data_IF_990051280189
#
_entry.id   IF_990051280189
#
_cell.length_a   1.000
_cell.length_b   1.000
_cell.length_c   1.000
_cell.angle_alpha   90.00
_cell.angle_beta   90.00
_cell.angle_gamma   90.00
#
_symmetry.space_group_name_H-M   'P 1'
#
loop_
_entity.id
_entity.type
_entity.pdbx_description
1 polymer ?
#
# COMPACT_ATOMS: atom_id res chain seq x y z
N UNK A 1 23.48 18.62 -87.61
CA UNK A 1 22.78 17.67 -87.85
C UNK A 1 23.55 16.28 -87.06
N UNK A 2 22.49 15.44 -86.12
CA UNK A 2 21.70 16.24 -85.58
C UNK A 2 21.76 14.98 -84.08
N UNK A 3 21.78 15.81 -82.96
CA UNK A 3 21.86 15.36 -81.30
C UNK A 3 20.72 13.94 -81.86
N UNK A 4 21.09 12.70 -80.79
CA UNK A 4 19.83 11.96 -79.86
C UNK A 4 20.60 11.57 -78.44
N UNK A 5 19.44 11.45 -77.74
CA UNK A 5 19.44 11.83 -76.04
C UNK A 5 19.16 10.56 -75.57
N UNK A 6 19.84 11.18 -73.81
CA UNK A 6 19.42 10.04 -73.21
C UNK A 6 19.89 8.72 -72.62
N UNK A 7 19.90 8.40 -71.37
CA UNK A 7 19.42 8.45 -69.83
C UNK A 7 20.22 7.93 -69.26
N UNK A 8 19.68 9.22 -68.16
CA UNK A 8 20.97 8.64 -66.39
C UNK A 8 19.78 7.65 -65.86
N UNK A 9 21.25 7.01 -64.81
CA UNK A 9 20.50 5.75 -64.42
C UNK A 9 20.32 6.95 -63.14
N UNK A 10 19.53 7.15 -62.58
CA UNK A 10 19.24 7.50 -60.80
C UNK A 10 19.43 6.05 -59.67
N UNK A 11 20.27 5.94 -58.88
CA UNK A 11 20.81 4.32 -58.05
C UNK A 11 20.23 5.23 -56.69
N UNK A 12 18.97 5.33 -56.37
CA UNK A 12 17.85 5.33 -55.10
C UNK A 12 19.08 4.57 -54.17
N UNK A 13 19.62 5.25 -53.52
CA UNK A 13 20.06 4.42 -52.18
C UNK A 13 19.06 4.75 -51.13
N UNK A 14 18.33 3.37 -50.92
CA UNK A 14 17.07 3.68 -49.74
C UNK A 14 17.97 3.48 -48.26
N UNK A 15 18.32 4.84 -47.96
CA UNK A 15 18.92 4.69 -46.39
C UNK A 15 17.18 4.24 -45.44
N UNK A 16 17.74 2.78 -44.65
CA UNK A 16 17.35 2.79 -43.83
C UNK A 16 16.69 2.98 -42.52
N UNK A 17 16.09 4.20 -42.00
CA UNK A 17 15.82 4.67 -41.30
C UNK A 17 15.70 4.03 -39.78
N UNK A 18 16.45 3.72 -39.17
CA UNK A 18 16.23 2.73 -37.61
C UNK A 18 15.67 4.32 -36.30
N UNK A 19 14.57 3.78 -36.70
CA UNK A 19 13.77 4.27 -35.40
C UNK A 19 14.30 4.08 -34.22
N UNK A 20 15.43 4.87 -33.35
CA UNK A 20 15.55 4.26 -32.23
C UNK A 20 14.38 4.92 -31.25
N UNK A 21 13.62 4.21 -30.79
CA UNK A 21 12.45 4.08 -29.85
C UNK A 21 13.06 4.51 -28.59
N UNK A 22 13.60 5.59 -28.04
CA UNK A 22 14.33 5.89 -26.75
C UNK A 22 13.17 5.77 -25.79
N UNK A 23 13.15 4.29 -25.14
CA UNK A 23 13.27 4.14 -23.94
C UNK A 23 13.29 4.99 -22.66
N UNK A 24 12.46 6.22 -22.55
CA UNK A 24 12.21 6.97 -21.29
C UNK A 24 12.17 6.00 -20.35
N UNK A 25 12.91 5.92 -19.43
CA UNK A 25 12.95 5.28 -18.17
C UNK A 25 11.79 6.21 -17.37
N UNK A 26 10.83 5.53 -17.29
CA UNK A 26 9.40 6.24 -16.64
C UNK A 26 10.37 6.24 -15.09
N UNK A 27 9.60 7.51 -14.64
CA UNK A 27 9.94 7.67 -13.02
C UNK A 27 9.54 6.28 -12.20
N UNK A 28 10.10 5.47 -11.89
CA UNK A 28 9.43 4.92 -10.87
C UNK A 28 9.14 5.36 -9.54
N UNK A 29 8.00 5.95 -9.42
CA UNK A 29 7.76 6.15 -8.51
C UNK A 29 8.12 5.72 -6.91
N UNK A 30 9.66 6.49 -6.01
CA UNK A 30 9.35 6.15 -4.73
C UNK A 30 7.99 6.39 -4.39
N UNK A 31 7.74 4.98 -3.41
CA UNK A 31 6.79 5.17 -2.72
C UNK A 31 6.66 6.05 -1.66
N UNK A 32 6.60 7.48 -1.81
CA UNK A 32 6.68 8.39 -0.81
C UNK A 32 6.90 8.27 0.34
N UNK A 33 7.58 8.12 1.49
CA UNK A 33 7.80 7.86 2.99
C UNK A 33 6.25 7.59 3.37
N UNK A 34 5.72 6.38 3.42
CA UNK A 34 4.48 6.52 3.85
C UNK A 34 3.95 7.33 5.45
N UNK A 35 2.96 8.20 5.01
CA UNK A 35 2.50 9.29 6.23
C UNK A 35 1.14 8.36 7.05
N UNK A 36 1.41 7.99 8.07
CA UNK A 36 0.44 7.12 8.85
C UNK A 36 0.43 7.90 9.90
N UNK A 37 0.87 8.82 10.45
CA UNK A 37 0.32 9.62 11.38
C UNK A 37 -0.90 10.63 11.12
N UNK A 38 -2.06 10.28 12.33
CA UNK A 38 -3.48 10.28 12.01
C UNK A 38 -4.39 9.58 12.67
N UNK A 39 -5.15 9.52 12.71
CA UNK A 39 -6.68 9.33 12.74
C UNK A 39 -7.19 8.28 11.51
N UNK A 40 -7.40 6.63 11.75
CA UNK A 40 -7.83 6.06 10.56
C UNK A 40 -9.10 5.09 11.55
N UNK A 41 -10.50 5.28 10.79
CA UNK A 41 -11.93 4.37 11.25
C UNK A 41 -12.52 3.37 10.10
N UNK A 42 -12.70 2.43 10.22
CA UNK A 42 -13.75 2.06 9.58
C UNK A 42 -14.57 0.55 10.00
N UNK A 43 -15.30 -0.01 9.44
CA UNK A 43 -16.14 -1.23 9.42
C UNK A 43 -14.90 -2.31 9.82
N UNK A 44 -14.61 -3.39 10.82
CA UNK A 44 -14.11 -4.54 10.62
C UNK A 44 -14.67 -5.61 10.78
N UNK A 45 -14.35 -6.89 10.30
CA UNK A 45 -14.65 -7.81 10.53
C UNK A 45 -14.22 -9.36 10.89
N UNK A 46 -14.24 -9.77 12.32
CA UNK A 46 -13.70 -10.72 12.89
C UNK A 46 -14.24 -11.82 12.65
N UNK A 47 -12.98 -13.07 12.88
CA UNK A 47 -13.61 -14.26 13.17
C UNK A 47 -12.35 -15.31 14.40
N UNK A 48 -13.31 -15.85 15.45
CA UNK A 48 -12.93 -16.28 16.77
C UNK A 48 -12.83 -17.56 16.52
N UNK A 49 -11.82 -18.98 17.08
CA UNK A 49 -12.10 -20.04 16.77
C UNK A 49 -13.03 -20.49 17.99
N UNK A 50 -12.96 -19.62 19.28
CA UNK A 50 -14.01 -19.64 20.12
C UNK A 50 -15.34 -18.94 20.17
N UNK A 51 -15.34 -17.90 20.10
CA UNK A 51 -16.49 -17.06 20.10
C UNK A 51 -17.23 -16.79 18.56
N UNK A 52 -16.40 -17.22 17.96
CA UNK A 52 -17.41 -17.11 16.52
C UNK A 52 -17.04 -15.45 16.22
N UNK A 53 -17.75 -15.02 15.28
CA UNK A 53 -17.94 -14.07 14.06
C UNK A 53 -18.22 -13.07 15.12
N UNK A 54 -17.58 -12.13 14.89
CA UNK A 54 -18.33 -10.62 14.99
C UNK A 54 -17.51 -9.50 14.38
N UNK A 55 -18.20 -8.13 14.38
CA UNK A 55 -17.87 -7.12 13.54
C UNK A 55 -17.94 -5.90 14.29
N UNK A 56 -17.98 -4.45 14.33
CA UNK A 56 -17.90 -3.31 14.79
C UNK A 56 -16.75 -2.54 13.93
N UNK A 57 -16.62 -1.26 14.59
CA UNK A 57 -15.84 -0.35 14.25
C UNK A 57 -14.18 -0.78 15.20
N UNK A 58 -13.51 -0.24 14.08
CA UNK A 58 -12.10 -0.04 14.38
C UNK A 58 -11.51 0.94 14.29
N UNK A 59 -10.81 1.62 15.13
CA UNK A 59 -9.91 3.00 14.88
C UNK A 59 -8.41 3.04 15.33
N UNK A 60 -7.71 2.91 14.09
CA UNK A 60 -5.95 2.85 14.25
C UNK A 60 -5.73 4.28 15.05
N UNK A 61 -5.21 4.89 15.92
CA UNK A 61 -4.81 6.25 16.16
C UNK A 61 -2.98 6.20 15.93
N UNK A 62 -2.15 6.89 15.14
CA UNK A 62 -0.77 6.85 14.46
C UNK A 62 -0.44 8.19 15.92
N UNK A 63 0.11 8.22 16.50
CA UNK A 63 0.60 9.41 17.42
C UNK A 63 1.80 9.82 17.46
N UNK A 64 2.84 8.56 16.57
CA UNK A 64 3.95 9.13 16.30
C UNK A 64 4.55 8.14 15.21
N UNK A 65 5.67 8.72 14.09
CA UNK A 65 6.18 8.07 13.43
C UNK A 65 7.95 8.73 13.00
N UNK A 66 8.73 8.03 13.25
CA UNK A 66 9.90 8.28 13.34
C UNK A 66 10.62 7.12 12.18
N UNK A 67 11.41 7.53 11.16
CA UNK A 67 11.98 7.05 10.07
C UNK A 67 10.71 6.04 9.40
N UNK A 68 11.35 4.85 9.89
CA UNK A 68 10.99 3.72 8.93
C UNK A 68 9.65 2.76 9.85
N UNK A 69 9.65 3.54 11.55
CA UNK A 69 8.48 3.00 12.68
C UNK A 69 7.74 3.78 12.62
N UNK A 70 6.89 3.47 13.54
CA UNK A 70 5.45 4.06 14.38
C UNK A 70 4.86 3.86 15.33
N UNK A 71 4.43 5.01 16.55
CA UNK A 71 3.56 4.00 17.55
C UNK A 71 1.99 4.42 17.69
N UNK A 72 0.94 3.75 17.89
CA UNK A 72 -0.11 4.02 18.09
C UNK A 72 -0.80 3.16 19.04
N UNK A 73 -2.51 3.05 18.99
CA UNK A 73 -3.26 2.55 19.19
C UNK A 73 -4.36 1.86 18.74
N UNK A 74 -4.95 0.53 18.86
CA UNK A 74 -5.94 0.28 17.81
C UNK A 74 -6.80 -0.01 18.74
N UNK A 75 -8.27 1.21 18.70
CA UNK A 75 -9.35 0.98 19.61
C UNK A 75 -10.46 0.02 18.73
N UNK A 76 -11.20 -0.57 19.50
CA UNK A 76 -12.25 -1.49 19.20
C UNK A 76 -13.41 -1.44 19.60
N UNK A 77 -14.94 -0.97 19.65
CA UNK A 77 -16.35 -1.17 20.02
C UNK A 77 -16.00 -2.57 20.58
N UNK A 78 -16.87 -2.96 21.65
CA UNK A 78 -17.32 -4.46 21.91
C UNK A 78 -18.64 -4.36 22.84
N UNK A 79 -19.21 -5.37 23.08
CA UNK A 79 -20.61 -5.02 23.81
C UNK A 79 -20.22 -4.62 25.23
N UNK A 80 -18.84 -4.04 25.83
CA UNK A 80 -18.79 -4.07 27.22
C UNK A 80 -17.86 -2.61 27.23
N UNK A 81 -17.73 -2.28 25.97
CA UNK A 81 -17.59 -0.39 25.58
C UNK A 81 -15.76 -1.02 25.14
N UNK A 82 -15.73 0.52 24.53
CA UNK A 82 -14.51 0.70 23.64
C UNK A 82 -13.12 -0.03 24.28
N UNK A 83 -12.03 -0.94 23.87
CA UNK A 83 -11.05 -1.39 24.57
C UNK A 83 -10.06 -0.66 23.41
N UNK A 84 -9.12 -0.23 23.61
CA UNK A 84 -7.77 0.39 22.79
C UNK A 84 -6.35 -0.39 23.24
N UNK A 85 -5.58 -1.31 22.46
CA UNK A 85 -4.59 -1.65 22.52
C UNK A 85 -3.60 -0.82 22.07
N UNK A 86 -2.19 -0.62 22.72
CA UNK A 86 -1.16 -0.24 22.49
C UNK A 86 -0.69 -1.33 21.36
N UNK A 87 -0.26 -0.27 20.46
CA UNK A 87 0.84 -0.97 19.32
C UNK A 87 2.17 -0.58 18.76
N UNK A 88 2.82 -0.99 17.72
CA UNK A 88 4.18 -0.51 17.58
C UNK A 88 4.30 -0.86 16.20
N UNK A 89 4.52 -0.61 15.65
CA UNK A 89 5.24 -0.93 13.57
C UNK A 89 6.23 -0.57 13.18
N UNK A 90 6.55 -1.50 12.03
CA UNK A 90 7.46 -0.71 11.22
C UNK A 90 7.12 -1.11 9.65
N UNK A 91 8.20 -0.54 8.48
CA UNK A 91 7.74 -0.49 7.18
C UNK A 91 8.80 -0.66 6.69
N UNK A 92 8.75 -1.14 5.22
CA UNK A 92 9.87 -1.10 4.59
C UNK A 92 10.47 0.21 4.01
N UNK A 93 11.62 0.39 3.63
CA UNK A 93 12.13 1.79 2.69
C UNK A 93 11.33 2.24 1.98
N UNK A 94 10.81 1.59 1.15
CA UNK A 94 9.63 1.42 0.08
C UNK A 94 8.33 1.12 0.18
N UNK A 95 7.60 1.37 1.14
CA UNK A 95 6.46 1.12 1.74
C UNK A 95 5.62 0.10 1.96
N UNK A 96 6.54 -0.85 0.78
CA UNK A 96 5.77 -1.89 0.57
C UNK A 96 5.23 -2.73 1.35
N UNK A 97 5.93 -3.23 2.28
CA UNK A 97 5.50 -4.03 3.61
C UNK A 97 5.60 -3.10 4.74
N UNK A 98 4.48 -3.43 5.38
CA UNK A 98 4.36 -2.55 6.70
C UNK A 98 3.12 -3.44 7.58
N UNK A 99 3.93 -3.79 8.86
CA UNK A 99 3.43 -4.28 9.94
C UNK A 99 4.00 -4.23 11.56
N UNK A 100 2.98 -4.23 11.95
CA UNK A 100 2.65 -4.19 13.64
C UNK A 100 2.76 -5.43 14.15
N UNK A 101 2.59 -4.63 15.67
CA UNK A 101 2.54 -5.67 16.91
C UNK A 101 1.75 -5.39 18.12
N UNK A 102 1.20 -5.84 19.22
CA UNK A 102 1.26 -5.75 20.29
C UNK A 102 1.09 -6.50 20.92
N UNK A 103 0.88 -6.98 22.43
CA UNK A 103 0.91 -8.02 23.12
C UNK A 103 0.57 -8.99 22.70
N UNK A 104 -0.35 -9.25 21.85
CA UNK A 104 -1.13 -10.64 21.44
C UNK A 104 -0.91 -11.39 20.00
N UNK A 105 -0.75 -10.00 19.48
CA UNK A 105 -0.84 -10.60 18.15
C UNK A 105 0.08 -9.60 17.07
N UNK A 106 -0.30 -9.65 15.94
CA UNK A 106 0.45 -9.27 14.49
C UNK A 106 -0.07 -8.56 13.61
N UNK A 107 -0.38 -7.46 13.30
CA UNK A 107 -0.59 -6.41 12.30
C UNK A 107 -0.13 -6.77 10.96
N UNK A 108 -0.52 -6.64 9.75
CA UNK A 108 -0.40 -6.55 8.27
C UNK A 108 -1.05 -5.37 7.67
N UNK A 109 -0.24 -4.28 7.54
CA UNK A 109 -0.91 -3.12 6.70
C UNK A 109 -0.90 -2.94 5.31
N UNK A 110 -2.02 -2.24 4.42
CA UNK A 110 -1.59 -2.15 3.32
C UNK A 110 -1.77 -0.22 3.01
N UNK A 111 -1.07 0.80 2.90
CA UNK A 111 -1.72 2.12 2.15
C UNK A 111 -2.16 1.59 0.94
N UNK A 112 -3.27 1.98 1.07
CA UNK A 112 -4.44 1.68 -0.96
C UNK A 112 -3.82 3.25 -1.33
N UNK A 113 -4.11 4.25 -0.47
CA UNK A 113 -3.74 5.79 -1.19
C UNK A 113 -3.70 6.51 0.02
N UNK A 114 -3.74 7.80 -0.07
CA UNK A 114 -2.86 8.32 1.09
C UNK A 114 -3.87 8.90 2.29
N UNK A 115 -5.45 8.19 2.12
CA UNK A 115 -6.13 8.56 3.17
C UNK A 115 -7.39 6.90 3.32
N UNK A 116 -6.79 6.23 2.54
CA UNK A 116 -7.19 4.86 2.80
C UNK A 116 -6.26 4.00 3.35
N UNK A 117 -6.57 3.06 4.39
CA UNK A 117 -5.51 1.98 4.77
C UNK A 117 -6.41 0.77 5.05
N UNK A 118 -6.08 -0.73 4.50
CA UNK A 118 -6.31 -1.79 4.88
C UNK A 118 -5.49 -2.57 6.32
N UNK A 119 -6.17 -3.07 7.18
CA UNK A 119 -5.25 -3.59 8.00
C UNK A 119 -6.06 -5.14 7.94
N UNK A 120 -5.09 -6.48 8.69
CA UNK A 120 -5.25 -6.88 8.83
C UNK A 120 -4.81 -7.76 10.57
N UNK A 121 -5.37 -8.18 11.57
CA UNK A 121 -4.60 -8.35 12.74
C UNK A 121 -5.14 -10.24 13.06
N UNK A 122 -3.89 -10.64 13.42
CA UNK A 122 -3.66 -11.98 14.16
C UNK A 122 -3.26 -12.29 15.04
N UNK A 123 -4.40 -13.24 15.89
CA UNK A 123 -3.81 -13.38 17.42
C UNK A 123 -3.47 -14.70 17.47
N UNK A 124 -2.66 -14.81 18.11
CA UNK A 124 -2.26 -16.49 19.00
C UNK A 124 -2.88 -16.80 19.63
N UNK A 125 -2.47 -18.33 20.12
CA UNK A 125 -3.41 -19.17 21.52
C UNK A 125 -4.57 -19.44 21.65
N UNK A 126 -4.64 -19.44 22.64
CA UNK A 126 -6.55 -20.08 23.00
C UNK A 126 -7.32 -19.18 22.62
N UNK A 127 -8.01 -19.38 21.51
CA UNK A 127 -8.96 -18.50 21.08
C UNK A 127 -8.53 -17.81 20.03
N UNK A 128 -7.85 -17.66 19.38
CA UNK A 128 -6.65 -17.51 18.30
C UNK A 128 -7.56 -17.13 17.43
N UNK A 129 -7.61 -15.97 16.14
CA UNK A 129 -8.60 -14.86 15.88
C UNK A 129 -7.85 -14.45 14.58
N UNK A 130 -8.49 -14.13 13.98
CA UNK A 130 -8.09 -12.91 12.70
C UNK A 130 -9.66 -11.61 12.28
N UNK A 131 -8.92 -10.39 12.54
CA UNK A 131 -9.92 -9.42 11.86
C UNK A 131 -9.36 -8.92 10.79
N UNK A 132 -10.12 -8.17 9.99
CA UNK A 132 -9.61 -7.57 9.05
C UNK A 132 -10.73 -6.30 9.18
N UNK A 133 -10.02 -5.19 8.08
CA UNK A 133 -10.65 -3.53 8.13
C UNK A 133 -9.99 -3.10 6.98
N UNK A 134 -11.04 -2.42 6.29
CA UNK A 134 -10.58 -1.09 5.32
C UNK A 134 -10.74 0.07 6.12
N UNK A 135 -9.76 1.44 7.00
CA UNK A 135 -9.96 2.39 7.42
C UNK A 135 -9.62 3.85 6.63
N UNK A 136 -10.39 4.75 6.79
CA UNK A 136 -10.35 5.88 6.22
C UNK A 136 -9.43 7.05 7.21
N UNK A 137 -9.01 8.01 6.59
CA UNK A 137 -7.82 8.97 7.43
C UNK A 137 -9.24 10.23 7.49
N UNK A 138 -9.53 10.49 8.87
CA UNK A 138 -9.93 11.43 9.61
C UNK A 138 -9.07 12.49 9.14
N UNK A 139 -9.97 13.44 8.69
CA UNK A 139 -9.42 15.20 7.83
C UNK A 139 -9.78 16.04 9.01
#
# INVERSE_FOLDING_TARGET
MTHRTNLVRAGVIAAAAASFCALAPLPMANADNPDLVGTWTGHRERIASTEGYRNGEATLTVTEQTGWTFKGALSRTTPAGDVSDPLVGAFTPDGTVISGADDEGTYTFTLVDPVTLDYCYAEHGAGYRTTCARLQKQL
#
